data_IF_937755913716
#
_entry.id   IF_937755913716
#
_cell.length_a   1.000
_cell.length_b   1.000
_cell.length_c   1.000
_cell.angle_alpha   90.00
_cell.angle_beta   90.00
_cell.angle_gamma   90.00
#
_symmetry.space_group_name_H-M   'P 1'
#
loop_
_entity.id
_entity.type
_entity.pdbx_description
1 polymer ?
#
# COMPACT_ATOMS: atom_id res chain seq x y z
N UNK A 1 1.08 -9.02 10.58
CA UNK A 1 -0.64 -7.81 10.39
C UNK A 1 -1.36 -9.25 10.73
N UNK A 2 -2.75 -8.31 11.51
CA UNK A 2 -3.72 -9.46 11.27
C UNK A 2 -4.64 -8.92 10.07
N UNK A 3 -5.98 -9.18 9.95
CA UNK A 3 -6.39 -9.56 9.00
C UNK A 3 -7.40 -7.79 9.36
N UNK A 4 -7.64 -7.58 10.61
CA UNK A 4 -8.35 -6.56 10.96
C UNK A 4 -7.39 -5.03 10.99
N UNK A 5 -6.30 -5.70 10.90
CA UNK A 5 -5.16 -4.18 10.97
C UNK A 5 -5.07 -4.01 9.38
N UNK A 6 -5.30 -4.53 8.20
CA UNK A 6 -4.41 -4.78 6.98
C UNK A 6 -6.42 -3.86 6.38
N UNK A 7 -7.63 -4.41 7.24
CA UNK A 7 -8.52 -3.56 6.75
C UNK A 7 -8.51 -2.30 7.36
N UNK A 8 -8.26 -2.04 8.15
CA UNK A 8 -8.30 -0.59 8.96
C UNK A 8 -7.36 0.13 7.94
N UNK A 9 -6.21 -0.28 7.19
CA UNK A 9 -4.94 0.41 6.65
C UNK A 9 -5.80 0.92 5.69
N UNK A 10 -6.58 -0.33 5.05
CA UNK A 10 -6.65 -0.07 4.01
C UNK A 10 -7.92 0.89 3.52
N UNK A 11 -9.01 1.48 4.77
CA UNK A 11 -9.97 2.37 5.37
C UNK A 11 -8.92 3.46 5.28
N UNK A 12 -8.08 4.18 6.07
CA UNK A 12 -7.23 5.61 6.20
C UNK A 12 -6.79 5.45 5.20
N UNK A 13 -6.00 4.58 4.09
CA UNK A 13 -5.43 4.91 3.47
C UNK A 13 -5.72 4.70 1.91
N UNK A 14 -7.24 4.52 1.98
CA UNK A 14 -7.94 4.12 0.73
C UNK A 14 -8.11 5.26 -0.36
N UNK A 15 -7.88 6.29 -0.56
CA UNK A 15 -7.72 6.82 -1.58
C UNK A 15 -5.64 6.34 -2.30
N UNK A 16 -4.81 6.42 -1.67
CA UNK A 16 -3.80 5.59 -2.40
C UNK A 16 -3.97 4.15 -2.82
N UNK A 17 -5.18 3.67 -1.45
CA UNK A 17 -5.24 2.10 -2.52
C UNK A 17 -6.34 2.03 -3.55
N UNK A 18 -6.83 3.11 -4.17
CA UNK A 18 -7.70 3.22 -5.37
C UNK A 18 -6.70 4.11 -6.83
N UNK A 19 -6.27 4.97 -6.02
CA UNK A 19 -5.22 5.81 -7.28
C UNK A 19 -4.33 4.72 -7.45
N UNK A 20 -3.46 3.76 -7.28
CA UNK A 20 -2.14 3.10 -7.55
C UNK A 20 -2.78 1.95 -8.78
N UNK A 21 -3.99 1.39 -8.47
CA UNK A 21 -4.87 0.81 -9.26
C UNK A 21 -5.09 1.31 -10.71
N UNK A 22 -5.83 2.95 -10.08
CA UNK A 22 -6.50 3.62 -11.41
C UNK A 22 -5.38 4.21 -12.20
N UNK A 23 -3.96 4.44 -11.72
CA UNK A 23 -3.12 4.51 -12.63
C UNK A 23 -2.47 3.82 -13.39
N UNK A 24 -2.38 2.61 -12.85
CA UNK A 24 -1.98 1.15 -13.80
C UNK A 24 -2.56 1.46 -14.97
N UNK A 25 -3.82 1.17 -14.86
CA UNK A 25 -5.13 0.82 -15.52
C UNK A 25 -4.84 2.20 -16.81
N UNK A 26 -5.00 3.17 -16.64
CA UNK A 26 -4.45 4.31 -17.40
C UNK A 26 -3.42 4.26 -18.19
N UNK A 27 -2.09 4.14 -17.21
CA UNK A 27 -0.93 3.89 -18.08
C UNK A 27 -0.87 3.06 -18.97
N UNK A 28 -1.77 1.23 -18.90
CA UNK A 28 -1.89 0.38 -19.66
C UNK A 28 -2.67 1.27 -20.95
N UNK A 29 -4.18 1.74 -20.49
CA UNK A 29 -4.96 2.51 -21.65
C UNK A 29 -3.90 3.08 -23.13
N UNK A 30 -2.76 3.90 -22.17
CA UNK A 30 -1.91 4.65 -23.13
C UNK A 30 -0.87 3.96 -23.79
N UNK A 31 -0.63 3.11 -23.15
CA UNK A 31 0.52 2.18 -23.51
C UNK A 31 0.22 1.90 -24.79
N UNK A 32 -1.39 1.10 -24.60
CA UNK A 32 -1.88 0.01 -25.85
C UNK A 32 -2.75 1.26 -26.86
N UNK A 33 -2.82 2.64 -26.97
CA UNK A 33 -3.26 3.50 -27.29
C UNK A 33 -2.33 4.08 -28.82
N UNK A 34 -1.31 3.95 -27.76
CA UNK A 34 0.61 4.38 -28.82
C UNK A 34 1.13 2.62 -29.37
N UNK A 35 0.56 1.70 -29.05
CA UNK A 35 1.44 0.13 -29.87
C UNK A 35 0.83 0.01 -31.20
N UNK A 36 1.20 -0.42 -32.20
CA UNK A 36 0.91 -1.02 -33.36
C UNK A 36 -0.29 -2.02 -33.02
N UNK A 37 -0.96 -2.74 -33.97
CA UNK A 37 -1.63 -3.44 -33.84
C UNK A 37 -0.96 -4.76 -34.28
N UNK A 38 -0.91 -5.74 -34.21
CA UNK A 38 -0.45 -7.30 -34.43
C UNK A 38 -1.18 -7.91 -34.90
N UNK A 39 -0.93 -7.91 -36.52
CA UNK A 39 -1.64 -8.93 -37.47
C UNK A 39 -0.78 -10.18 -37.45
N UNK A 40 -1.63 -11.68 -37.91
CA UNK A 40 -1.18 -12.76 -37.88
C UNK A 40 -2.01 -13.62 -39.16
N UNK A 41 -1.37 -13.52 -40.10
CA UNK A 41 -1.23 -13.89 -41.15
C UNK A 41 -0.69 -15.82 -41.41
N UNK A 42 -1.87 -16.68 -41.93
CA UNK A 42 -1.78 -18.16 -41.48
C UNK A 42 -1.43 -18.79 -43.09
N UNK A 43 -0.17 -19.44 -43.48
CA UNK A 43 -0.46 -19.98 -45.01
C UNK A 43 -0.02 -21.55 -44.40
N UNK A 44 -0.54 -22.39 -45.31
CA UNK A 44 -0.32 -23.90 -45.21
C UNK A 44 -0.23 -24.92 -46.25
N UNK A 45 0.83 -25.97 -45.93
CA UNK A 45 1.52 -26.28 -47.09
C UNK A 45 1.29 -28.19 -46.92
N UNK A 46 0.77 -28.79 -47.21
CA UNK A 46 0.27 -30.20 -46.99
C UNK A 46 1.43 -31.16 -48.88
N UNK A 47 2.10 -31.98 -47.77
CA UNK A 47 3.03 -33.16 -48.41
C UNK A 47 2.96 -34.33 -48.55
N UNK A 48 3.50 -35.43 -49.67
CA UNK A 48 3.83 -36.74 -48.80
C UNK A 48 4.91 -36.76 -49.13
N UNK A 49 5.67 -35.98 -48.75
CA UNK A 49 7.72 -35.52 -47.92
C UNK A 49 7.26 -36.00 -46.50
N UNK A 50 8.91 -36.30 -46.25
CA UNK A 50 9.02 -36.80 -44.96
C UNK A 50 8.45 -35.58 -44.23
N UNK A 51 7.66 -35.36 -42.80
CA UNK A 51 7.51 -34.19 -42.41
C UNK A 51 8.50 -33.20 -41.22
N UNK A 52 9.47 -33.95 -41.15
CA UNK A 52 10.22 -33.86 -40.53
C UNK A 52 11.48 -33.04 -41.33
N UNK A 53 11.48 -33.55 -42.51
CA UNK A 53 12.43 -32.97 -43.63
C UNK A 53 11.55 -31.48 -44.21
N UNK A 54 10.21 -31.67 -44.51
CA UNK A 54 9.57 -30.65 -44.62
C UNK A 54 9.12 -29.54 -43.59
N UNK A 55 9.22 -29.65 -42.11
CA UNK A 55 9.36 -28.47 -41.43
C UNK A 55 11.11 -28.51 -41.07
N UNK A 56 12.23 -29.16 -41.06
CA UNK A 56 13.12 -28.46 -41.08
C UNK A 56 13.34 -27.28 -41.70
N UNK A 57 13.15 -27.27 -43.58
CA UNK A 57 13.03 -26.28 -44.42
C UNK A 57 12.08 -25.15 -44.22
N UNK A 58 10.82 -25.48 -43.77
CA UNK A 58 10.10 -24.71 -43.33
C UNK A 58 10.39 -23.30 -42.56
N UNK A 59 11.34 -24.03 -41.27
CA UNK A 59 11.92 -23.06 -40.11
C UNK A 59 13.03 -22.75 -40.71
N UNK A 60 13.55 -23.40 -41.97
CA UNK A 60 15.05 -22.14 -42.40
C UNK A 60 14.45 -21.79 -43.20
N UNK A 61 13.28 -21.22 -44.11
CA UNK A 61 12.55 -20.04 -44.86
C UNK A 61 12.06 -19.10 -44.11
N UNK A 62 11.37 -19.73 -42.83
CA UNK A 62 10.41 -18.93 -41.86
C UNK A 62 11.58 -17.38 -40.95
N UNK A 63 13.03 -18.13 -40.41
CA UNK A 63 13.97 -17.41 -40.14
C UNK A 63 14.60 -16.35 -41.56
N UNK A 64 14.20 -16.69 -42.25
CA UNK A 64 14.66 -16.09 -43.57
C UNK A 64 14.04 -14.62 -44.09
N UNK A 65 12.70 -15.67 -43.55
CA UNK A 65 11.67 -14.18 -44.16
C UNK A 65 10.85 -13.74 -42.92
N UNK A 66 11.54 -13.89 -41.62
CA UNK A 66 11.54 -13.06 -40.48
C UNK A 66 12.51 -11.79 -40.62
N UNK A 67 12.15 -10.61 -41.32
CA UNK A 67 12.89 -9.17 -41.70
C UNK A 67 11.97 -8.39 -41.60
N UNK A 68 12.63 -7.21 -40.99
CA UNK A 68 11.44 -6.01 -41.51
C UNK A 68 10.24 -5.68 -40.11
N UNK A 69 10.63 -6.45 -38.96
CA UNK A 69 9.87 -6.44 -38.11
C UNK A 69 8.25 -7.36 -38.42
N UNK A 70 8.41 -8.02 -39.17
CA UNK A 70 7.57 -9.60 -39.12
C UNK A 70 8.40 -10.56 -39.09
N UNK A 71 7.48 -11.16 -37.55
CA UNK A 71 8.19 -12.81 -37.31
C UNK A 71 7.50 -13.80 -37.99
N UNK A 72 8.24 -14.55 -38.69
CA UNK A 72 8.03 -15.72 -39.10
C UNK A 72 8.13 -17.33 -38.54
N UNK A 73 7.26 -17.80 -38.28
CA UNK A 73 7.31 -19.24 -37.49
C UNK A 73 6.85 -20.32 -37.81
N UNK A 74 7.42 -21.42 -37.77
CA UNK A 74 6.86 -22.80 -38.64
C UNK A 74 6.15 -23.53 -37.47
N UNK A 75 5.11 -24.61 -37.91
CA UNK A 75 4.69 -25.38 -37.32
C UNK A 75 4.44 -26.35 -38.10
N UNK A 76 4.98 -28.02 -37.62
CA UNK A 76 4.42 -29.09 -38.05
C UNK A 76 3.80 -29.84 -37.81
N UNK A 77 2.50 -29.90 -38.17
CA UNK A 77 1.36 -31.45 -37.67
C UNK A 77 1.52 -32.60 -38.51
N UNK A 78 2.27 -33.56 -37.91
CA UNK A 78 2.40 -34.98 -38.20
C UNK A 78 1.49 -36.05 -38.41
N UNK A 79 0.29 -35.45 -37.81
CA UNK A 79 -1.12 -36.17 -37.81
C UNK A 79 -1.87 -35.44 -38.76
N UNK A 80 -1.69 -34.18 -39.37
CA UNK A 80 -2.37 -34.06 -40.49
C UNK A 80 -1.41 -34.19 -41.98
N UNK A 81 -0.17 -33.95 -41.86
CA UNK A 81 0.73 -34.16 -42.82
C UNK A 81 0.96 -32.40 -43.36
N UNK A 82 0.94 -31.58 -42.63
CA UNK A 82 0.42 -30.32 -42.50
C UNK A 82 1.95 -29.48 -42.08
N UNK A 83 2.07 -28.47 -42.58
CA UNK A 83 3.17 -27.51 -42.43
C UNK A 83 2.19 -26.46 -42.42
N UNK A 84 2.56 -25.11 -41.15
CA UNK A 84 1.98 -23.85 -41.07
C UNK A 84 2.71 -23.08 -40.79
N UNK A 85 3.19 -22.28 -41.59
CA UNK A 85 3.31 -20.69 -41.10
C UNK A 85 2.41 -19.57 -40.86
N UNK A 86 3.16 -19.16 -39.82
CA UNK A 86 2.60 -18.01 -39.10
C UNK A 86 3.68 -16.85 -39.09
N UNK A 87 3.24 -15.63 -40.26
CA UNK A 87 3.61 -14.62 -39.64
C UNK A 87 3.09 -13.70 -38.90
N UNK A 88 3.93 -13.01 -38.22
CA UNK A 88 3.44 -11.98 -37.26
C UNK A 88 4.41 -10.49 -37.24
N UNK A 89 3.35 -9.37 -37.42
CA UNK A 89 3.66 -8.32 -37.33
C UNK A 89 2.67 -6.69 -37.17
N UNK A 90 3.34 -5.94 -37.67
CA UNK A 90 2.41 -4.21 -37.54
C UNK A 90 1.85 -4.36 -39.02
N UNK A 91 2.12 -5.03 -39.88
CA UNK A 91 1.69 -4.47 -41.55
C UNK A 91 0.77 -5.33 -41.47
N UNK A 92 -0.33 -5.68 -42.11
CA UNK A 92 -1.28 -6.45 -42.56
C UNK A 92 -0.71 -6.87 -43.85
N UNK A 93 -0.05 -6.04 -44.85
CA UNK A 93 -0.06 -6.85 -46.16
C UNK A 93 1.52 -7.63 -46.20
N UNK A 94 2.32 -6.96 -45.34
CA UNK A 94 3.64 -7.27 -45.06
C UNK A 94 3.23 -8.86 -44.51
N UNK A 95 2.54 -9.23 -43.89
CA UNK A 95 2.11 -10.69 -43.27
C UNK A 95 2.02 -11.47 -44.16
N UNK A 96 0.89 -10.92 -44.68
CA UNK A 96 0.20 -12.19 -45.60
C UNK A 96 1.28 -12.49 -46.96
N UNK A 97 1.93 -11.56 -47.57
CA UNK A 97 3.45 -11.33 -48.20
C UNK A 97 4.57 -12.42 -48.06
N UNK A 98 5.00 -12.46 -46.40
CA UNK A 98 6.11 -12.85 -45.88
C UNK A 98 5.45 -14.62 -45.34
N UNK A 99 4.40 -14.78 -45.05
CA UNK A 99 3.83 -16.25 -44.70
C UNK A 99 3.27 -16.64 -46.52
N UNK A 100 2.77 -16.06 -47.35
CA UNK A 100 3.19 -16.92 -48.56
C UNK A 100 4.33 -17.21 -49.05
N UNK A 101 5.43 -15.99 -49.69
CA UNK A 101 6.86 -16.67 -49.38
C UNK A 101 7.41 -17.30 -49.26
N UNK A 102 7.41 -17.19 -47.39
CA UNK A 102 8.03 -18.59 -46.90
C UNK A 102 7.42 -20.26 -47.22
N UNK A 103 6.26 -20.28 -47.30
CA UNK A 103 5.24 -21.31 -47.63
C UNK A 103 5.96 -21.90 -49.13
N UNK A 104 6.12 -20.95 -50.42
CA UNK A 104 6.01 -21.25 -51.60
C UNK A 104 7.77 -21.32 -51.60
N UNK A 105 8.97 -20.81 -51.06
CA UNK A 105 9.99 -21.01 -50.44
C UNK A 105 10.29 -22.56 -50.40
N UNK A 106 9.39 -22.65 -49.36
CA UNK A 106 9.63 -23.85 -48.54
C UNK A 106 9.08 -25.30 -49.56
N UNK A 107 7.92 -25.12 -50.00
CA UNK A 107 7.58 -25.87 -51.15
C UNK A 107 8.50 -25.86 -51.96
N UNK A 108 9.34 -25.19 -52.88
CA UNK A 108 10.48 -25.22 -53.57
C UNK A 108 11.70 -26.04 -53.04
N UNK A 109 11.86 -25.88 -51.69
CA UNK A 109 12.96 -26.38 -51.12
C UNK A 109 12.59 -28.05 -51.67
N UNK A 110 11.28 -28.52 -50.75
CA UNK A 110 10.80 -29.77 -50.92
C UNK A 110 10.80 -30.46 -52.64
N UNK A 111 10.47 -29.50 -53.82
CA UNK A 111 10.87 -29.79 -54.79
C UNK A 111 12.14 -30.09 -55.41
N UNK A 112 12.82 -29.71 -54.88
CA UNK A 112 14.22 -29.91 -55.24
C UNK A 112 14.89 -30.96 -54.84
N UNK A 113 14.29 -31.39 -53.41
CA UNK A 113 14.69 -32.65 -53.20
C UNK A 113 14.07 -33.80 -53.67
N UNK A 114 12.94 -34.27 -54.19
CA UNK A 114 12.20 -35.23 -55.06
C UNK A 114 10.79 -34.18 -55.86
N UNK A 115 10.97 -34.45 -57.34
CA UNK A 115 9.58 -33.80 -57.94
C UNK A 115 8.86 -34.77 -57.57
N UNK A 116 8.96 -35.83 -57.57
CA UNK A 116 7.78 -36.33 -57.94
C UNK A 116 6.53 -36.37 -56.59
N UNK A 117 7.14 -35.24 -55.31
CA UNK A 117 6.35 -35.54 -54.12
C UNK A 117 5.11 -34.27 -54.68
N UNK A 118 3.86 -34.55 -53.55
CA UNK A 118 3.47 -34.01 -54.35
C UNK A 118 2.62 -32.81 -53.43
N UNK A 119 2.31 -31.64 -53.72
CA UNK A 119 2.76 -30.32 -52.47
C UNK A 119 1.82 -29.46 -52.83
N UNK A 120 0.72 -29.50 -52.12
CA UNK A 120 -0.39 -28.27 -52.16
C UNK A 120 0.05 -27.01 -51.02
N UNK A 121 -0.39 -26.31 -51.21
CA UNK A 121 -0.08 -24.88 -50.80
C UNK A 121 -1.54 -24.43 -50.73
N UNK A 122 -1.91 -23.55 -49.37
CA UNK A 122 -2.97 -22.87 -48.97
C UNK A 122 -2.47 -21.52 -48.79
N UNK A 123 -2.68 -20.59 -49.79
CA UNK A 123 -2.09 -19.08 -49.18
C UNK A 123 -2.99 -18.24 -48.48
N UNK A 124 -2.47 -17.76 -47.38
CA UNK A 124 -2.65 -16.88 -46.88
C UNK A 124 -3.50 -15.62 -47.69
N UNK A 125 -4.93 -15.34 -47.12
CA UNK A 125 -5.67 -14.29 -48.04
C UNK A 125 -5.61 -12.84 -46.99
N UNK A 126 -6.30 -13.04 -45.69
CA UNK A 126 -6.24 -12.20 -44.86
C UNK A 126 -5.41 -12.33 -43.54
N UNK A 127 -4.69 -11.35 -42.76
CA UNK A 127 -4.32 -11.50 -41.61
C UNK A 127 -5.47 -11.14 -40.56
N UNK A 128 -5.15 -12.12 -39.35
CA UNK A 128 -6.51 -11.74 -38.15
C UNK A 128 -5.51 -11.05 -37.21
N UNK A 129 -6.02 -9.28 -36.42
CA UNK A 129 -5.63 -9.25 -35.59
C UNK A 129 -5.22 -10.29 -34.23
N UNK A 130 -4.40 -10.38 -33.87
CA UNK A 130 -4.17 -10.92 -32.65
C UNK A 130 -3.71 -10.45 -31.30
N UNK A 131 -3.84 -9.01 -31.33
CA UNK A 131 -3.42 -7.96 -29.81
C UNK A 131 -4.83 -8.21 -29.17
N UNK A 132 -4.25 -8.43 -27.56
CA UNK A 132 -5.25 -8.38 -26.33
C UNK A 132 -6.09 -7.53 -26.78
N UNK A 133 -7.15 -8.28 -26.41
CA UNK A 133 -8.39 -7.14 -26.27
C UNK A 133 -8.03 -6.25 -24.81
N UNK A 134 -8.71 -4.67 -25.28
CA UNK A 134 -8.54 -4.02 -24.24
C UNK A 134 -8.84 -3.96 -22.89
N UNK A 135 -9.90 -4.69 -22.64
CA UNK A 135 -10.72 -4.95 -21.58
C UNK A 135 -9.72 -5.77 -20.67
N UNK A 136 -9.07 -7.11 -21.20
CA UNK A 136 -8.24 -8.01 -21.03
C UNK A 136 -6.61 -7.46 -20.35
N UNK A 137 -6.23 -6.47 -21.18
CA UNK A 137 -4.83 -5.96 -20.62
C UNK A 137 -5.53 -4.85 -19.16
N UNK A 138 -6.92 -4.06 -19.54
CA UNK A 138 -6.77 -3.21 -18.32
C UNK A 138 -7.33 -4.15 -17.18
N UNK A 139 -7.86 -5.52 -17.50
CA UNK A 139 -8.26 -5.95 -15.58
C UNK A 139 -6.86 -7.06 -15.06
N UNK A 140 -6.08 -6.85 -16.70
CA UNK A 140 -4.68 -7.61 -15.47
C UNK A 140 -3.71 -6.45 -14.70
N UNK A 141 -3.70 -5.23 -15.31
CA UNK A 141 -3.53 -3.98 -14.97
C UNK A 141 -4.08 -3.66 -13.72
N UNK A 142 -5.35 -3.71 -13.34
CA UNK A 142 -6.19 -3.49 -12.48
C UNK A 142 -5.55 -4.68 -11.50
N UNK A 143 -5.58 -5.68 -11.81
CA UNK A 143 -5.24 -6.97 -10.60
C UNK A 143 -3.83 -6.27 -9.84
N UNK A 144 -2.95 -6.16 -10.59
CA UNK A 144 -1.54 -5.82 -10.36
C UNK A 144 -1.14 -4.83 -9.85
N UNK A 145 -1.82 -3.64 -9.92
CA UNK A 145 -2.01 -2.66 -9.29
C UNK A 145 -3.02 -2.49 -8.08
N UNK A 146 -3.74 -3.31 -7.85
CA UNK A 146 -4.11 -3.74 -6.38
C UNK A 146 -3.11 -4.34 -5.22
N UNK A 147 -2.54 -5.54 -6.46
CA UNK A 147 -1.55 -6.30 -5.35
C UNK A 147 -0.42 -5.11 -5.05
N UNK A 148 0.45 -4.04 -5.93
CA UNK A 148 1.19 -2.69 -5.77
C UNK A 148 0.75 -1.72 -4.58
N UNK A 149 -0.60 -1.58 -4.41
CA UNK A 149 -1.27 -1.04 -3.55
C UNK A 149 -1.25 -1.64 -2.05
N UNK A 150 -1.10 -2.71 -2.22
CA UNK A 150 -1.37 -3.93 -0.48
C UNK A 150 0.14 -3.64 -0.37
N UNK A 151 1.55 -4.09 -1.10
CA UNK A 151 2.46 -3.51 -0.83
C UNK A 151 3.59 -2.60 -0.31
N UNK A 152 2.49 -1.40 -0.91
CA UNK A 152 3.42 0.09 -0.52
C UNK A 152 2.17 0.18 0.75
N UNK A 153 0.84 -0.26 1.14
CA UNK A 153 0.24 -0.04 2.07
C UNK A 153 1.30 -0.68 3.62
N UNK A 154 2.00 -2.04 3.27
CA UNK A 154 2.66 -2.74 4.22
C UNK A 154 4.09 -2.16 4.28
N UNK A 155 4.75 -1.54 3.59
CA UNK A 155 5.55 -0.32 3.71
C UNK A 155 5.73 1.16 4.39
N UNK A 156 4.43 1.61 4.48
CA UNK A 156 3.92 2.88 4.92
C UNK A 156 3.75 2.09 6.19
N UNK A 157 3.18 1.26 6.97
CA UNK A 157 2.96 0.78 8.40
C UNK A 157 4.20 0.11 9.04
N UNK A 158 4.69 -0.81 8.04
CA UNK A 158 6.48 -1.00 8.47
C UNK A 158 7.22 0.08 8.74
N UNK A 159 7.28 1.25 8.17
CA UNK A 159 8.02 2.45 8.71
C UNK A 159 7.47 3.43 9.62
N UNK A 160 5.77 3.90 9.90
CA UNK A 160 5.61 4.67 10.52
C UNK A 160 5.10 4.04 11.69
N UNK A 161 4.44 2.41 11.93
CA UNK A 161 4.50 1.85 12.91
C UNK A 161 3.31 2.29 13.73
N UNK A 162 2.67 2.82 12.93
CA UNK A 162 1.09 3.90 13.53
C UNK A 162 0.34 2.73 14.74
N UNK A 163 0.00 3.45 15.69
CA UNK A 163 -1.13 3.38 16.65
C UNK A 163 -2.54 3.41 16.24
N UNK A 164 -3.09 2.37 15.94
CA UNK A 164 -4.38 1.98 15.14
C UNK A 164 -5.37 1.88 15.75
N UNK A 165 -5.42 1.28 17.01
CA UNK A 165 -6.25 1.30 18.46
C UNK A 165 -5.98 1.17 19.75
N UNK A 166 -7.09 2.23 20.33
CA UNK A 166 -6.69 1.50 21.64
C UNK A 166 -5.94 0.32 22.17
N UNK A 167 -6.58 -0.75 21.88
CA UNK A 167 -5.79 -2.47 21.79
C UNK A 167 -4.45 -2.34 21.43
N UNK A 168 -4.12 -1.55 20.93
CA UNK A 168 -2.63 -1.66 20.94
C UNK A 168 -1.83 -0.95 21.92
N UNK A 169 -1.93 0.11 22.41
CA UNK A 169 -1.87 0.57 23.70
C UNK A 169 -1.96 -0.25 25.09
N UNK A 170 -2.85 -0.94 24.89
CA UNK A 170 -3.25 -1.71 26.24
C UNK A 170 -2.58 -3.26 26.13
N UNK A 171 -2.66 -3.84 24.48
CA UNK A 171 -1.59 -5.20 24.80
C UNK A 171 -0.15 -4.82 24.46
N UNK A 172 0.22 -3.54 24.10
CA UNK A 172 1.85 -3.49 23.64
C UNK A 172 2.33 -2.42 24.81
N UNK A 173 1.99 -2.24 25.56
CA UNK A 173 3.05 -1.32 26.55
C UNK A 173 1.88 -1.47 28.04
N UNK A 174 0.64 -2.21 28.52
CA UNK A 174 0.01 -2.26 29.35
C UNK A 174 -0.49 -1.36 29.97
N UNK A 175 -0.82 -0.33 29.45
CA UNK A 175 -1.29 0.89 29.98
C UNK A 175 -2.84 0.88 30.00
N UNK A 176 -3.62 1.58 31.20
CA UNK A 176 -5.16 1.81 30.85
C UNK A 176 -5.06 2.72 29.62
N UNK A 177 -6.25 2.68 29.50
CA UNK A 177 -7.10 3.65 28.13
C UNK A 177 -8.30 4.39 29.68
N UNK A 178 -7.93 5.72 30.06
CA UNK A 178 -8.42 6.35 30.87
C UNK A 178 -9.51 7.06 30.41
N UNK A 179 -9.32 7.63 29.27
CA UNK A 179 -10.58 8.55 28.39
C UNK A 179 -10.33 8.24 26.91
N UNK A 180 -11.42 8.58 25.93
CA UNK A 180 -11.63 8.56 24.72
C UNK A 180 -12.06 10.19 24.32
N UNK A 181 -10.93 10.65 22.94
CA UNK A 181 -11.97 12.38 22.87
C UNK A 181 -11.71 11.81 21.13
N UNK A 182 -13.27 12.26 20.65
CA UNK A 182 -14.42 13.02 21.20
C UNK A 182 -14.85 11.95 22.44
N UNK A 183 -15.59 12.60 23.13
CA UNK A 183 -16.39 11.62 24.41
C UNK A 183 -17.66 11.79 24.19
N UNK A 184 -18.67 10.92 24.33
CA UNK A 184 -19.90 11.87 24.25
C UNK A 184 -20.83 11.96 25.36
N UNK A 185 -19.90 11.66 26.56
CA UNK A 185 -20.48 11.67 28.61
C UNK A 185 -20.12 12.40 28.97
N UNK A 186 -19.82 13.66 28.05
CA UNK A 186 -19.05 14.46 28.56
C UNK A 186 -17.69 14.72 29.65
N UNK A 187 -17.24 13.37 29.09
CA UNK A 187 -15.79 13.56 30.05
C UNK A 187 -15.65 12.96 31.69
N UNK A 188 -17.28 12.30 31.40
CA UNK A 188 -17.40 11.51 33.32
C UNK A 188 -16.86 10.50 33.34
N UNK A 189 -16.62 9.52 32.18
CA UNK A 189 -15.55 8.62 32.41
C UNK A 189 -14.02 8.64 32.85
N UNK A 190 -14.01 10.33 31.81
CA UNK A 190 -12.32 10.18 32.06
C UNK A 190 -12.15 10.72 33.64
N UNK A 191 -13.07 11.77 34.39
CA UNK A 191 -12.96 12.23 35.84
C UNK A 191 -13.03 10.60 36.95
N UNK A 192 -13.93 9.72 36.49
CA UNK A 192 -14.16 8.75 37.04
C UNK A 192 -12.38 7.40 36.95
N UNK A 193 -12.51 7.67 36.36
CA UNK A 193 -11.37 6.97 36.10
C UNK A 193 -10.10 7.74 36.83
N UNK A 194 -10.24 8.64 36.58
CA UNK A 194 -8.50 9.84 36.79
C UNK A 194 -8.65 9.46 38.65
N UNK A 195 -9.74 9.37 39.20
CA UNK A 195 -9.92 9.46 40.52
C UNK A 195 -9.71 8.02 41.16
N UNK A 196 -10.10 7.03 40.94
CA UNK A 196 -9.77 5.35 40.65
C UNK A 196 -8.41 5.16 40.52
N UNK A 197 -7.72 5.87 39.97
CA UNK A 197 -6.25 5.57 39.55
C UNK A 197 -5.52 6.49 40.05
N UNK A 198 -5.97 7.33 41.03
CA UNK A 198 -4.91 8.38 41.88
C UNK A 198 -5.20 8.43 43.12
N UNK A 199 -4.36 8.70 44.25
CA UNK A 199 -4.88 9.02 45.64
C UNK A 199 -4.52 10.55 45.70
N UNK A 200 -6.38 10.73 46.24
CA UNK A 200 -6.24 12.32 46.93
C UNK A 200 -5.67 12.65 47.90
N UNK A 201 -5.06 13.74 47.98
CA UNK A 201 -5.70 14.58 47.39
C UNK A 201 -4.61 15.00 46.29
N UNK A 202 -5.40 15.68 44.54
CA UNK A 202 -4.81 15.65 43.39
C UNK A 202 -4.28 17.33 43.29
N UNK A 203 -2.76 17.53 43.20
CA UNK A 203 -2.71 19.16 43.09
C UNK A 203 -1.89 18.95 41.47
N UNK A 204 -1.74 18.42 41.22
CA UNK A 204 -0.83 18.57 39.56
C UNK A 204 -1.24 17.42 38.77
N UNK A 205 -1.27 17.93 38.09
CA UNK A 205 -2.07 16.60 36.04
C UNK A 205 -0.72 17.03 35.43
N UNK A 206 0.63 16.23 35.08
CA UNK A 206 1.04 16.44 34.02
C UNK A 206 0.41 15.63 32.22
N UNK A 207 0.09 16.71 31.40
CA UNK A 207 -0.27 16.42 30.20
C UNK A 207 0.89 16.30 29.51
N UNK A 208 0.92 14.71 28.98
CA UNK A 208 2.07 14.66 27.97
C UNK A 208 1.46 13.83 26.47
N UNK A 209 2.37 14.50 25.31
CA UNK A 209 1.60 14.59 24.04
C UNK A 209 2.96 13.10 23.62
N UNK A 210 2.25 12.20 22.59
CA UNK A 210 3.40 11.50 22.36
C UNK A 210 3.71 11.49 21.07
N UNK A 211 2.95 12.50 20.64
CA UNK A 211 3.68 13.25 19.60
C UNK A 211 3.75 14.81 19.76
N UNK A 212 3.98 15.72 18.46
CA UNK A 212 3.86 17.05 18.19
C UNK A 212 2.44 18.04 18.99
N UNK A 213 1.84 16.97 18.81
CA UNK A 213 0.13 17.98 19.21
C UNK A 213 -0.47 17.03 20.25
N UNK A 214 -1.90 17.03 20.43
CA UNK A 214 -2.57 15.94 21.54
C UNK A 214 -3.20 16.68 22.95
N UNK A 215 -2.21 17.32 23.38
CA UNK A 215 -2.18 17.87 25.00
C UNK A 215 -2.98 18.84 25.18
N UNK A 216 -3.29 19.90 24.25
CA UNK A 216 -3.79 20.85 24.43
C UNK A 216 -5.50 20.51 24.11
N UNK A 217 -6.01 19.90 23.59
CA UNK A 217 -7.58 18.90 23.60
C UNK A 217 -7.74 18.08 25.02
N UNK A 218 -6.31 17.67 25.41
CA UNK A 218 -6.72 16.68 26.41
C UNK A 218 -6.90 17.49 27.79
N UNK A 219 -5.77 18.73 28.00
CA UNK A 219 -5.94 19.72 28.79
C UNK A 219 -7.43 20.39 28.76
N UNK A 220 -7.88 20.85 27.27
CA UNK A 220 -9.19 21.77 27.65
C UNK A 220 -10.31 20.69 28.10
N UNK A 221 -10.51 19.03 27.59
CA UNK A 221 -10.95 18.29 28.12
C UNK A 221 -11.20 18.17 29.61
N UNK A 222 -10.13 17.80 30.04
CA UNK A 222 -9.70 17.41 31.81
C UNK A 222 -10.24 18.62 32.52
N UNK A 223 -9.63 20.55 31.81
CA UNK A 223 -10.66 21.28 32.59
C UNK A 223 -11.81 21.37 33.02
N UNK A 224 -12.47 21.35 31.48
CA UNK A 224 -13.64 21.01 31.76
C UNK A 224 -14.45 20.40 32.99
N UNK A 225 -14.28 19.27 32.70
CA UNK A 225 -14.09 17.52 33.44
C UNK A 225 -14.35 18.13 34.88
N UNK A 226 -13.01 18.63 35.59
CA UNK A 226 -12.96 18.78 36.69
C UNK A 226 -13.58 20.30 37.32
N UNK A 227 -14.11 21.29 36.32
CA UNK A 227 -14.61 22.18 36.71
C UNK A 227 -16.04 22.19 36.83
N UNK A 228 -16.27 21.28 35.74
CA UNK A 228 -18.10 20.52 36.12
C UNK A 228 -18.51 19.46 37.69
N UNK A 229 -16.96 19.38 37.97
CA UNK A 229 -17.05 18.21 39.37
C UNK A 229 -17.01 19.34 41.01
N UNK A 230 -16.64 20.73 40.41
CA UNK A 230 -16.84 21.58 41.40
C UNK A 230 -15.04 21.89 42.08
N UNK A 231 -14.36 21.72 41.21
CA UNK A 231 -12.69 21.89 41.04
C UNK A 231 -12.37 23.03 40.27
N UNK A 232 -11.51 23.99 41.28
CA UNK A 232 -10.79 25.14 40.72
C UNK A 232 -9.53 24.24 39.99
N UNK A 233 -9.85 24.52 38.92
CA UNK A 233 -8.39 24.43 37.67
C UNK A 233 -7.58 25.94 37.67
N UNK A 234 -6.69 25.40 37.13
CA UNK A 234 -5.24 26.15 36.72
C UNK A 234 -4.95 25.51 35.63
N UNK A 235 -5.19 25.88 34.57
CA UNK A 235 -3.67 25.51 33.24
C UNK A 235 -2.71 26.20 32.93
N UNK A 236 -1.84 25.48 33.00
CA UNK A 236 0.06 26.00 32.71
C UNK A 236 0.10 25.51 31.51
N UNK A 237 0.69 26.42 30.99
CA UNK A 237 1.77 25.48 29.95
C UNK A 237 3.37 24.89 30.40
N UNK A 238 3.42 23.85 29.92
CA UNK A 238 5.18 23.27 30.34
C UNK A 238 6.29 23.86 29.20
N UNK A 239 7.23 24.22 29.52
CA UNK A 239 8.49 24.81 29.14
C UNK A 239 9.33 23.23 28.58
N UNK A 240 9.56 23.42 27.73
CA UNK A 240 10.63 22.09 26.73
C UNK A 240 11.74 22.02 27.02
N UNK A 241 12.02 23.16 27.85
CA UNK A 241 13.80 23.02 28.62
C UNK A 241 13.48 23.31 30.30
N UNK A 242 12.36 23.11 30.33
CA UNK A 242 12.24 23.14 32.63
C UNK A 242 12.93 22.16 33.09
N UNK A 243 13.72 22.30 33.87
CA UNK A 243 14.38 21.51 34.77
C UNK A 243 13.56 21.48 36.15
N UNK A 244 11.90 21.55 35.87
CA UNK A 244 11.19 21.13 37.00
C UNK A 244 10.20 21.71 36.92
N UNK A 245 8.72 21.47 37.77
CA UNK A 245 7.79 22.49 37.97
C UNK A 245 7.49 23.56 38.57
N UNK A 246 8.42 24.56 38.33
CA UNK A 246 8.39 25.89 39.06
C UNK A 246 6.74 26.88 39.22
N UNK A 247 5.79 25.87 39.86
CA UNK A 247 4.65 26.46 40.25
C UNK A 247 4.28 26.68 41.65
N UNK A 248 3.76 27.71 42.46
CA UNK A 248 3.60 27.64 43.43
C UNK A 248 2.40 26.92 43.24
N UNK A 249 1.54 25.59 43.98
CA UNK A 249 0.62 25.17 44.01
C UNK A 249 0.03 25.33 44.94
N UNK A 250 -1.47 26.22 44.74
CA UNK A 250 -2.33 27.21 45.00
C UNK A 250 -3.49 25.81 45.81
N UNK A 251 -3.86 26.02 47.44
CA UNK A 251 -4.23 24.80 47.71
C UNK A 251 -5.71 25.03 47.62
N UNK A 252 -5.85 23.99 47.21
CA UNK A 252 -7.38 23.67 46.96
C UNK A 252 -7.63 23.96 45.26
N UNK A 253 -6.77 24.23 44.45
CA UNK A 253 -6.96 24.33 43.09
C UNK A 253 -5.93 23.40 42.26
N UNK A 254 -6.19 22.11 41.40
CA UNK A 254 -6.05 21.44 40.70
C UNK A 254 -5.19 22.51 39.57
N UNK A 255 -3.85 22.07 39.38
CA UNK A 255 -2.91 22.33 38.13
C UNK A 255 -2.92 21.33 37.07
N UNK A 256 -3.17 21.94 36.21
CA UNK A 256 -3.33 21.36 34.89
C UNK A 256 -2.02 21.48 33.79
N UNK A 257 -0.97 20.98 33.62
CA UNK A 257 0.31 21.17 32.58
C UNK A 257 0.30 20.61 31.52
N UNK A 258 -0.07 21.74 30.30
CA UNK A 258 0.20 21.40 28.94
C UNK A 258 1.51 21.34 28.62
N UNK A 259 2.17 19.82 28.90
CA UNK A 259 3.33 19.70 28.38
C UNK A 259 3.78 20.10 26.64
N UNK A 260 5.03 20.44 26.71
CA UNK A 260 5.41 20.47 25.29
C UNK A 260 5.73 18.71 24.71
N UNK A 261 6.28 18.41 23.95
CA UNK A 261 6.33 17.09 23.24
C UNK A 261 8.27 17.14 23.56
N UNK A 262 8.24 15.50 23.82
CA UNK A 262 9.65 15.09 24.46
C UNK A 262 10.54 15.16 22.53
N UNK A 263 9.67 15.92 21.79
CA UNK A 263 10.84 15.80 20.41
C UNK A 263 10.87 17.02 20.36
N UNK A 264 10.79 18.03 21.15
CA UNK A 264 10.86 19.78 21.38
C UNK A 264 11.95 19.92 22.47
N UNK A 265 12.01 18.72 23.43
CA UNK A 265 12.83 18.86 24.51
C UNK A 265 12.41 18.12 26.18
N UNK A 266 13.61 17.54 26.90
CA UNK A 266 12.86 16.48 27.94
C UNK A 266 12.43 17.31 29.24
N UNK A 267 12.17 18.84 29.33
CA UNK A 267 11.35 19.37 30.16
C UNK A 267 9.98 19.10 30.67
N UNK A 268 9.30 18.12 29.52
CA UNK A 268 8.20 17.53 30.43
C UNK A 268 8.41 15.93 30.91
N UNK A 269 9.50 15.54 31.12
CA UNK A 269 9.50 14.18 32.38
C UNK A 269 10.10 15.16 33.31
N UNK A 270 10.78 16.11 33.64
CA UNK A 270 11.09 16.99 34.93
C UNK A 270 9.81 17.53 35.05
N UNK A 271 8.87 17.50 34.51
CA UNK A 271 7.52 18.41 34.74
C UNK A 271 6.87 16.84 35.54
N UNK A 272 6.92 15.65 34.55
CA UNK A 272 6.29 14.59 35.24
C UNK A 272 6.71 13.95 36.57
N UNK A 273 7.78 13.79 36.85
CA UNK A 273 8.47 13.50 38.48
C UNK A 273 7.88 14.31 39.28
N UNK A 274 7.85 15.72 38.96
CA UNK A 274 7.25 16.17 40.22
C UNK A 274 5.69 16.29 40.18
N UNK A 275 5.08 16.10 39.00
CA UNK A 275 3.36 15.89 38.94
C UNK A 275 2.61 14.55 40.14
N UNK A 276 2.02 14.69 40.50
CA UNK A 276 1.31 13.87 41.36
C UNK A 276 0.93 12.68 40.16
N UNK A 277 0.26 13.05 39.50
CA UNK A 277 -0.43 12.37 38.21
C UNK A 277 0.27 12.44 36.44
N UNK A 278 0.89 11.62 35.74
CA UNK A 278 1.30 12.07 34.40
C UNK A 278 -0.26 11.26 33.48
N UNK A 279 -0.36 11.88 32.54
CA UNK A 279 -1.17 11.39 31.28
C UNK A 279 -1.05 11.19 30.25
N UNK A 280 -0.59 10.32 29.89
CA UNK A 280 -0.18 10.48 28.23
C UNK A 280 -1.22 11.02 27.12
N UNK A 281 -0.80 11.67 26.13
CA UNK A 281 -1.65 12.15 24.92
C UNK A 281 -1.69 10.58 24.04
N UNK A 282 -2.36 9.98 23.08
CA UNK A 282 -1.80 9.31 21.53
C UNK A 282 -3.23 9.49 20.98
N UNK A 283 -2.82 10.10 19.70
CA UNK A 283 -3.45 9.87 18.80
C UNK A 283 -3.42 8.99 17.85
N UNK A 284 -4.54 8.69 17.40
CA UNK A 284 -4.62 7.72 15.89
C UNK A 284 -4.14 8.16 14.99
N UNK A 285 -3.63 7.08 14.52
CA UNK A 285 -3.05 7.28 12.71
C UNK A 285 -1.57 8.15 12.91
N UNK A 286 -1.72 9.30 13.74
CA UNK A 286 -0.42 10.03 13.46
C UNK A 286 0.66 9.88 14.41
N UNK A 287 0.50 9.27 16.20
CA UNK A 287 1.29 8.64 16.71
C UNK A 287 1.66 7.37 16.08
N UNK A 288 3.41 7.24 16.82
CA UNK A 288 3.83 5.89 16.08
C UNK A 288 4.01 5.31 18.16
N UNK A 289 3.95 3.78 17.55
CA UNK A 289 4.21 2.67 18.81
C UNK A 289 5.56 3.11 18.92
N UNK A 290 6.16 3.45 18.44
CA UNK A 290 8.14 3.79 18.56
C UNK A 290 7.82 4.90 19.46
N UNK A 291 7.48 5.93 18.83
CA UNK A 291 7.29 7.59 19.65
C UNK A 291 6.91 6.98 21.29
N UNK A 292 6.21 6.11 21.36
CA UNK A 292 4.97 6.08 22.76
C UNK A 292 6.46 5.03 23.37
N UNK A 293 6.61 3.81 23.13
CA UNK A 293 8.05 3.04 23.92
C UNK A 293 8.82 4.14 24.17
N UNK A 294 9.23 4.87 23.25
CA UNK A 294 10.57 5.45 23.79
C UNK A 294 10.41 6.85 24.74
N UNK A 295 8.96 7.32 24.50
CA UNK A 295 8.82 8.23 25.94
C UNK A 295 8.20 7.56 26.98
N UNK A 296 7.59 6.03 26.89
CA UNK A 296 7.56 5.89 28.26
C UNK A 296 8.55 5.25 29.03
N UNK A 297 9.71 4.80 28.22
CA UNK A 297 10.97 4.67 28.77
C UNK A 297 11.38 5.70 29.47
N UNK A 298 11.20 7.07 29.12
CA UNK A 298 11.93 8.17 29.33
C UNK A 298 11.27 8.57 30.39
N UNK A 299 10.24 8.07 30.74
CA UNK A 299 9.12 8.74 32.07
C UNK A 299 9.79 7.66 32.92
N UNK A 300 9.83 6.41 32.78
CA UNK A 300 9.65 5.74 33.55
C UNK A 300 11.18 5.82 34.54
N UNK A 301 12.00 6.32 33.49
CA UNK A 301 13.77 6.74 34.06
C UNK A 301 13.53 7.73 35.20
N UNK A 302 12.68 8.74 34.93
CA UNK A 302 12.19 9.59 35.92
C UNK A 302 11.31 9.52 37.03
N UNK A 303 10.65 7.95 37.00
CA UNK A 303 9.96 7.18 37.95
C UNK A 303 8.62 8.25 38.29
N UNK A 304 8.11 9.00 36.92
CA UNK A 304 7.07 9.71 36.55
C UNK A 304 5.58 8.90 37.23
N UNK A 305 4.88 9.10 37.64
CA UNK A 305 3.26 8.44 38.38
C UNK A 305 2.74 8.65 36.83
N UNK A 306 2.62 7.42 36.05
CA UNK A 306 1.79 7.42 34.70
C UNK A 306 1.01 6.57 34.78
N UNK A 307 -0.58 7.25 35.11
CA UNK A 307 -2.06 6.54 35.41
C UNK A 307 -2.34 5.86 34.22
N UNK A 308 -2.25 6.82 33.03
CA UNK A 308 -2.74 5.77 31.68
C UNK A 308 -2.78 6.59 30.38
N UNK A 309 -3.42 6.26 29.69
CA UNK A 309 -3.40 7.42 28.03
C UNK A 309 -5.10 7.87 27.71
N UNK A 310 -5.06 9.11 27.52
CA UNK A 310 -6.34 9.14 26.63
C UNK A 310 -6.15 9.19 24.69
N UNK A 311 -7.29 8.97 24.78
CA UNK A 311 -7.26 8.12 23.07
C UNK A 311 -7.66 9.00 22.49
N UNK A 312 -7.02 9.79 21.38
CA UNK A 312 -7.65 11.03 20.35
C UNK A 312 -7.75 10.16 19.37
N UNK A 313 -8.87 10.11 19.11
CA UNK A 313 -9.33 9.03 17.77
C UNK A 313 -9.47 9.66 17.21
N UNK A 314 -9.13 9.72 15.52
CA UNK A 314 -9.26 10.64 14.24
C UNK A 314 -11.07 10.48 13.67
N UNK A 315 -11.71 11.83 13.54
CA UNK A 315 -12.66 11.73 13.40
C UNK A 315 -13.02 11.18 11.47
#
# INVERSE_FOLDING_TARGET
MTFSDLLRLLRHYLKIAIAIPIACAVITVVVTLLAPSTYEAKATLITDADIALAGGFAQSEAELFSQNGIAVTSKADTAYRTITIFAEGSDYNGCISAANSAINATADEIRKVNAAFTITTNEATYAERISPGLLKLIAIALVLGVFLSICALIVIDAVKKPIKSENDIVTLFDLPIIGRIPNRDRGEKLLANIRFLSEEPLNTIAVIPTGLTGATLTCAELTSVFEHSGVAVSRTKGNPHAEGFKSAALPGILTIVECPSLLEGIGSVYIAKEADVTILCVREWLDSRSALSNMIDELHLAKANIIGVVYLATK
#
